data_IF_150601778057
#
_entry.id   IF_150601778057
#
_cell.length_a   1.000
_cell.length_b   1.000
_cell.length_c   1.000
_cell.angle_alpha   90.00
_cell.angle_beta   90.00
_cell.angle_gamma   90.00
#
_symmetry.space_group_name_H-M   'P 1'
#
loop_
_entity.id
_entity.type
_entity.pdbx_description
1 polymer ?
#
# COMPACT_ATOMS: atom_id res chain seq x y z
N UNK A 1 41.90 -18.96 -12.14
CA UNK A 1 41.26 -19.26 -10.41
C UNK A 1 40.48 -17.75 -10.50
N UNK A 2 38.75 -17.60 -10.26
CA UNK A 2 37.94 -18.76 -9.60
C UNK A 2 37.10 -18.86 -11.04
N UNK A 3 36.45 -20.00 -10.96
CA UNK A 3 35.57 -20.20 -11.54
C UNK A 3 34.05 -19.49 -10.89
N UNK A 4 33.66 -19.05 -12.07
CA UNK A 4 32.18 -18.47 -12.26
C UNK A 4 31.58 -20.04 -12.16
N UNK A 5 31.14 -20.46 -11.16
CA UNK A 5 30.54 -22.14 -10.69
C UNK A 5 28.81 -21.37 -11.04
N UNK A 6 27.74 -21.14 -11.86
CA UNK A 6 26.41 -21.17 -12.39
C UNK A 6 26.11 -22.15 -11.39
N UNK A 7 25.95 -22.23 -9.98
CA UNK A 7 24.88 -23.16 -9.73
C UNK A 7 23.52 -23.80 -10.26
N UNK A 8 23.36 -25.00 -10.62
CA UNK A 8 21.94 -24.98 -10.99
C UNK A 8 20.71 -24.67 -10.33
N UNK A 9 20.49 -24.60 -9.25
CA UNK A 9 19.92 -24.54 -7.71
C UNK A 9 19.58 -22.83 -8.28
N UNK A 10 20.79 -21.84 -8.39
CA UNK A 10 20.00 -20.10 -8.74
C UNK A 10 19.41 -19.94 -10.36
N UNK A 11 19.89 -20.96 -11.27
CA UNK A 11 19.19 -20.87 -12.65
C UNK A 11 17.90 -21.33 -12.65
N UNK A 12 17.26 -22.36 -11.34
CA UNK A 12 15.93 -23.06 -11.43
C UNK A 12 15.36 -21.89 -10.33
N UNK A 13 16.10 -21.46 -9.45
CA UNK A 13 15.19 -19.87 -8.53
C UNK A 13 14.87 -18.79 -9.40
N UNK A 14 15.64 -18.02 -10.22
CA UNK A 14 15.60 -17.10 -11.35
C UNK A 14 14.48 -17.27 -11.80
N UNK A 15 14.25 -18.60 -12.69
CA UNK A 15 13.02 -18.89 -13.12
C UNK A 15 12.12 -19.44 -13.00
N UNK A 16 11.82 -19.86 -11.68
CA UNK A 16 10.68 -19.64 -10.62
C UNK A 16 10.35 -18.65 -9.79
N UNK A 17 10.86 -17.34 -10.27
CA UNK A 17 10.95 -16.12 -9.92
C UNK A 17 10.42 -15.16 -11.28
N UNK A 18 11.29 -15.28 -12.22
CA UNK A 18 11.08 -14.74 -13.72
C UNK A 18 9.13 -15.25 -14.04
N UNK A 19 9.01 -16.04 -13.63
CA UNK A 19 7.82 -17.03 -13.49
C UNK A 19 6.60 -16.44 -12.94
N UNK A 20 6.95 -15.52 -11.38
CA UNK A 20 5.97 -15.41 -10.62
C UNK A 20 6.37 -14.17 -10.49
N UNK A 21 6.93 -13.15 -11.25
CA UNK A 21 6.89 -11.59 -11.97
C UNK A 21 6.02 -11.33 -12.85
N UNK A 22 6.36 -12.51 -14.10
CA UNK A 22 5.14 -12.57 -14.83
C UNK A 22 3.78 -12.68 -15.23
N UNK A 23 3.86 -13.90 -13.71
CA UNK A 23 1.91 -13.60 -13.22
C UNK A 23 1.26 -12.59 -12.16
N UNK A 24 2.22 -11.78 -11.82
CA UNK A 24 1.94 -10.68 -11.28
C UNK A 24 1.51 -9.77 -12.01
N UNK A 25 2.52 -9.44 -12.79
CA UNK A 25 2.32 -8.89 -14.50
C UNK A 25 1.36 -8.68 -14.74
N UNK A 26 0.92 -10.12 -15.57
CA UNK A 26 -0.28 -10.46 -16.25
C UNK A 26 -1.37 -9.92 -15.13
N UNK A 27 -1.73 -10.21 -13.67
CA UNK A 27 -2.81 -10.09 -12.62
C UNK A 27 -2.95 -8.45 -12.56
N UNK A 28 -1.83 -7.62 -12.51
CA UNK A 28 -1.91 -6.20 -12.02
C UNK A 28 -2.42 -5.98 -13.84
N UNK A 29 -2.02 -6.10 -14.74
CA UNK A 29 -2.68 -5.44 -16.14
C UNK A 29 -3.87 -6.42 -16.19
N UNK A 30 -4.45 -6.78 -15.79
CA UNK A 30 -6.07 -7.71 -15.82
C UNK A 30 -6.95 -6.89 -15.05
N UNK A 31 -6.06 -6.49 -13.80
CA UNK A 31 -6.93 -5.75 -12.88
C UNK A 31 -7.14 -4.01 -12.93
N UNK A 32 -5.74 -3.63 -13.85
CA UNK A 32 -5.96 -2.05 -14.77
C UNK A 32 -6.83 -2.23 -15.68
N UNK A 33 -7.07 -3.12 -16.49
CA UNK A 33 -8.07 -3.35 -17.90
C UNK A 33 -9.18 -3.16 -17.55
N UNK A 34 -9.56 -4.23 -15.86
CA UNK A 34 -10.96 -4.49 -15.68
C UNK A 34 -11.16 -3.01 -14.99
N UNK A 35 -10.78 -2.27 -13.83
CA UNK A 35 -11.06 -0.93 -13.70
C UNK A 35 -10.84 0.05 -14.55
N UNK A 36 -10.18 -0.27 -15.80
CA UNK A 36 -10.40 1.00 -16.96
C UNK A 36 -12.00 0.79 -18.09
N UNK A 37 -12.21 -0.98 -17.85
CA UNK A 37 -13.37 -0.98 -18.53
C UNK A 37 -14.58 -0.96 -17.72
N UNK A 38 -14.85 -0.47 -16.37
CA UNK A 38 -15.67 -0.44 -15.37
C UNK A 38 -16.22 1.04 -15.93
N UNK A 39 -15.06 2.01 -15.89
CA UNK A 39 -15.20 3.40 -16.07
C UNK A 39 -14.56 4.27 -16.31
N UNK A 40 -14.74 5.11 -17.55
CA UNK A 40 -13.41 6.14 -17.87
C UNK A 40 -12.83 7.20 -17.22
N UNK A 41 -13.84 7.33 -15.73
CA UNK A 41 -13.40 8.93 -14.84
C UNK A 41 -11.83 7.92 -14.35
N UNK A 42 -11.91 6.48 -14.05
CA UNK A 42 -10.77 6.06 -13.17
C UNK A 42 -8.92 5.84 -13.87
N UNK A 43 -9.38 6.53 -15.43
CA UNK A 43 -8.07 7.01 -15.68
C UNK A 43 -7.16 7.97 -15.16
N UNK A 44 -8.02 8.87 -14.55
CA UNK A 44 -7.01 9.95 -13.46
C UNK A 44 -6.35 9.28 -12.59
N UNK A 45 -6.55 8.29 -11.80
CA UNK A 45 -6.59 7.42 -10.73
C UNK A 45 -5.10 6.22 -11.45
N UNK A 46 -5.37 6.07 -12.46
CA UNK A 46 -4.07 5.54 -12.76
C UNK A 46 -2.88 5.96 -13.38
N UNK A 47 -3.55 7.31 -14.02
CA UNK A 47 -2.08 8.49 -14.24
C UNK A 47 -1.39 8.40 -12.98
N UNK A 48 -2.07 9.00 -11.90
CA UNK A 48 -1.77 9.10 -10.88
C UNK A 48 -0.77 8.37 -10.08
N UNK A 49 -1.17 6.77 -10.26
CA UNK A 49 0.21 5.87 -10.21
C UNK A 49 0.78 5.99 -10.26
N UNK A 50 1.09 6.14 -12.36
CA UNK A 50 2.29 5.94 -13.14
C UNK A 50 3.05 7.23 -12.47
N UNK A 51 2.44 8.17 -12.30
CA UNK A 51 3.05 9.61 -11.95
C UNK A 51 3.96 9.41 -10.89
N UNK A 52 3.16 9.01 -9.86
CA UNK A 52 4.10 8.23 -8.48
C UNK A 52 5.43 7.74 -8.88
N UNK A 53 5.20 6.84 -9.52
CA UNK A 53 6.63 5.38 -9.99
C UNK A 53 7.51 5.98 -10.65
N UNK A 54 6.92 7.00 -11.34
CA UNK A 54 7.89 7.88 -12.27
C UNK A 54 8.43 8.47 -11.32
N UNK A 55 7.73 9.62 -10.43
CA UNK A 55 8.62 10.66 -9.90
C UNK A 55 10.03 9.66 -9.09
N UNK A 56 9.88 8.41 -8.53
CA UNK A 56 9.84 7.82 -7.48
C UNK A 56 12.00 7.42 -8.60
N UNK A 57 11.31 6.97 -9.68
CA UNK A 57 12.38 6.72 -10.64
C UNK A 57 13.06 8.38 -11.21
N UNK A 58 12.77 9.35 -11.17
CA UNK A 58 13.40 10.55 -11.54
C UNK A 58 14.57 10.52 -10.42
N UNK A 59 13.82 10.92 -9.04
CA UNK A 59 14.59 10.65 -7.75
C UNK A 59 15.63 9.78 -7.87
N UNK A 60 15.65 8.76 -8.26
CA UNK A 60 17.03 7.64 -8.20
C UNK A 60 17.97 7.74 -8.06
N UNK A 61 18.96 7.71 -8.02
CA UNK A 61 20.44 8.36 -8.43
C UNK A 61 20.88 6.90 -9.11
N UNK A 62 20.47 5.79 -9.11
CA UNK A 62 20.68 4.83 -10.30
C UNK A 62 19.49 3.83 -11.32
N UNK A 63 18.86 5.01 -11.97
CA UNK A 63 17.56 4.33 -12.25
C UNK A 63 17.67 2.76 -13.16
N UNK A 64 18.53 2.79 -14.40
CA UNK A 64 19.17 1.45 -15.06
C UNK A 64 19.40 0.57 -14.25
N UNK A 65 19.82 0.59 -12.40
CA UNK A 65 19.80 -0.67 -11.60
C UNK A 65 18.53 -1.29 -10.84
N UNK A 66 17.95 -0.80 -10.84
CA UNK A 66 15.96 -0.63 -9.98
C UNK A 66 15.75 -2.45 -10.35
N UNK A 67 15.95 -3.15 -9.13
CA UNK A 67 15.13 -4.60 -8.78
C UNK A 67 13.43 -4.10 -9.60
N UNK A 68 12.94 -4.59 -10.07
CA UNK A 68 11.98 -4.48 -10.49
C UNK A 68 10.93 -4.98 -9.67
N UNK A 69 11.35 -6.63 -9.24
CA UNK A 69 10.73 -7.46 -8.62
C UNK A 69 10.05 -7.22 -7.24
N UNK A 70 10.79 -6.21 -6.12
CA UNK A 70 10.47 -5.92 -5.22
C UNK A 70 8.81 -4.93 -5.26
N UNK A 71 9.28 -4.23 -6.38
CA UNK A 71 8.64 -3.02 -6.54
C UNK A 71 7.13 -3.23 -6.74
N UNK A 72 6.96 -4.65 -7.95
CA UNK A 72 5.95 -5.29 -8.53
C UNK A 72 5.03 -6.30 -6.75
N UNK A 73 6.22 -6.70 -6.15
CA UNK A 73 5.36 -7.50 -5.34
C UNK A 73 4.71 -6.60 -4.11
N UNK A 74 4.90 -5.37 -3.92
CA UNK A 74 4.66 -4.50 -3.38
C UNK A 74 3.28 -3.70 -3.43
N UNK A 75 3.02 -3.68 -4.79
CA UNK A 75 1.61 -3.33 -5.37
C UNK A 75 1.17 -4.16 -5.66
N UNK A 76 1.53 -5.24 -6.32
CA UNK A 76 0.27 -6.72 -5.74
C UNK A 76 -0.05 -7.03 -4.48
N UNK A 77 0.58 -6.73 -3.22
CA UNK A 77 0.40 -6.61 -2.21
C UNK A 77 -0.86 -5.81 -1.39
N UNK A 78 -0.57 -4.54 -2.31
CA UNK A 78 -0.78 -3.27 -1.98
C UNK A 78 -2.34 -3.94 -2.52
N UNK A 79 -2.63 -3.85 -3.90
CA UNK A 79 -3.49 -3.74 -4.44
C UNK A 79 -4.51 -5.43 -3.49
N UNK A 80 -3.95 -5.97 -3.27
CA UNK A 80 -4.77 -7.21 -2.54
C UNK A 80 -5.22 -6.84 -1.58
N UNK A 81 -4.86 -6.17 -0.43
CA UNK A 81 -5.29 -5.73 0.44
C UNK A 81 -6.03 -4.58 0.43
N UNK A 82 -6.15 -3.96 -0.88
CA UNK A 82 -7.10 -2.64 -0.90
C UNK A 82 -8.27 -3.43 -1.63
N UNK A 83 -8.50 -4.71 -2.53
CA UNK A 83 -9.56 -5.54 -2.49
C UNK A 83 -10.42 -6.59 -1.53
N UNK A 84 -9.46 -7.00 -1.02
CA UNK A 84 -9.97 -7.60 0.34
C UNK A 84 -10.20 -7.04 1.17
N UNK A 85 -10.10 -5.58 1.46
CA UNK A 85 -10.74 -4.86 2.72
C UNK A 85 -11.90 -3.75 2.14
N UNK A 86 -12.04 -3.36 1.16
CA UNK A 86 -12.73 -2.84 0.34
C UNK A 86 -13.84 -2.92 -0.45
N UNK A 87 -13.37 -3.93 -0.90
CA UNK A 87 -14.23 -4.90 -1.62
C UNK A 87 -15.04 -5.96 -1.02
N UNK A 88 -14.43 -6.68 -0.56
CA UNK A 88 -15.32 -7.76 0.31
C UNK A 88 -15.99 -7.35 1.41
N UNK A 89 -17.03 -8.31 1.73
CA UNK A 89 -18.23 -7.70 2.88
C UNK A 89 -17.61 -8.07 4.06
N UNK A 90 -17.10 -9.43 4.50
CA UNK A 90 -16.19 -9.65 5.44
C UNK A 90 -14.88 -8.78 5.85
N UNK A 91 -14.10 -8.09 4.56
CA UNK A 91 -12.75 -7.47 4.81
C UNK A 91 -13.62 -5.87 5.57
N UNK A 92 -14.50 -5.49 4.97
CA UNK A 92 -15.47 -4.60 5.62
C UNK A 92 -16.05 -4.30 6.90
N UNK A 93 -16.24 -5.17 7.38
CA UNK A 93 -17.26 -5.60 8.60
C UNK A 93 -15.65 -6.03 9.51
N UNK A 94 -14.75 -6.17 9.20
CA UNK A 94 -13.48 -6.03 10.45
C UNK A 94 -12.96 -5.18 10.24
N UNK A 95 -12.92 -4.26 9.48
CA UNK A 95 -12.18 -2.84 9.14
C UNK A 95 -12.99 -1.60 9.85
N UNK A 96 -14.28 -1.99 10.25
CA UNK A 96 -15.37 -1.12 10.19
C UNK A 96 -15.52 -1.36 12.20
N UNK A 97 -14.57 -2.79 12.64
CA UNK A 97 -14.84 -2.84 13.75
C UNK A 97 -13.73 -2.36 14.00
N UNK A 98 -12.67 -2.24 14.02
CA UNK A 98 -11.00 -2.18 14.01
C UNK A 98 -11.16 -0.22 14.08
N UNK A 99 -11.97 -0.35 13.36
CA UNK A 99 -12.22 1.53 13.56
C UNK A 99 -13.21 2.41 14.59
N UNK A 100 -14.75 1.43 15.10
CA UNK A 100 -14.75 1.44 16.51
C UNK A 100 -14.24 1.16 17.05
N UNK A 101 -13.53 0.22 17.58
CA UNK A 101 -12.28 0.00 18.74
C UNK A 101 -11.65 1.32 18.64
N UNK A 102 -11.05 1.78 17.80
CA UNK A 102 -9.89 3.02 17.36
C UNK A 102 -10.55 4.00 18.46
N UNK A 103 -11.92 4.56 17.76
CA UNK A 103 -13.06 5.58 18.43
C UNK A 103 -12.88 5.49 19.56
N UNK A 104 -13.18 4.53 20.34
CA UNK A 104 -13.76 4.24 21.61
C UNK A 104 -11.86 4.49 22.56
N UNK A 105 -10.93 3.84 21.83
CA UNK A 105 -9.66 4.81 22.05
C UNK A 105 -9.35 6.00 22.83
N UNK A 106 -9.82 6.84 21.18
CA UNK A 106 -9.20 8.11 20.99
C UNK A 106 -10.29 8.60 21.95
N UNK A 107 -11.71 8.42 22.65
CA UNK A 107 -12.37 8.60 23.43
C UNK A 107 -12.29 8.27 24.77
N UNK A 108 -11.68 7.47 25.32
CA UNK A 108 -10.91 7.29 26.60
C UNK A 108 -9.85 8.32 25.95
N UNK A 109 -9.14 8.50 25.53
CA UNK A 109 -7.88 9.54 25.70
C UNK A 109 -8.29 10.74 25.40
N UNK A 110 -9.26 11.56 25.50
CA UNK A 110 -9.48 12.50 25.44
C UNK A 110 -10.14 12.66 27.01
N UNK A 111 -10.84 12.00 27.89
CA UNK A 111 -10.74 11.85 29.19
C UNK A 111 -9.92 11.96 29.87
N UNK A 112 -8.48 11.38 28.99
CA UNK A 112 -7.07 11.47 30.11
C UNK A 112 -6.66 12.20 29.93
N UNK A 113 -6.77 13.03 28.60
CA UNK A 113 -6.28 14.16 28.38
C UNK A 113 -6.90 15.79 29.43
N UNK A 114 -8.55 15.47 29.47
CA UNK A 114 -8.79 16.63 30.51
C UNK A 114 -8.90 16.44 31.41
N UNK A 115 -8.12 15.08 31.79
CA UNK A 115 -8.23 14.89 33.40
C UNK A 115 -6.63 15.66 34.08
N UNK A 116 -5.58 15.71 32.42
CA UNK A 116 -4.35 16.18 32.43
C UNK A 116 -4.03 17.55 32.48
N UNK A 117 -5.21 18.18 31.59
CA UNK A 117 -5.05 19.13 31.01
C UNK A 117 -5.91 20.29 31.86
N UNK A 118 -7.38 20.09 32.36
CA UNK A 118 -8.67 20.57 32.99
C UNK A 118 -9.55 21.31 31.50
N UNK A 119 -9.74 22.69 32.35
CA UNK A 119 -10.09 23.37 31.32
C UNK A 119 -9.76 24.12 30.11
N UNK A 120 -8.16 23.81 29.65
CA UNK A 120 -7.49 24.16 28.28
C UNK A 120 -8.11 23.69 27.31
N UNK A 121 -9.08 22.64 27.51
CA UNK A 121 -9.50 21.86 26.47
C UNK A 121 -10.63 22.56 25.39
N UNK A 122 -11.68 23.23 26.72
CA UNK A 122 -12.74 24.02 26.19
C UNK A 122 -11.93 25.40 24.96
N UNK A 123 -10.86 25.76 25.40
CA UNK A 123 -10.54 26.59 24.33
C UNK A 123 -9.89 25.83 22.60
N UNK A 124 -10.39 24.54 22.63
CA UNK A 124 -10.34 23.75 21.20
C UNK A 124 -8.51 24.52 20.74
N UNK A 125 -7.98 24.06 21.69
CA UNK A 125 -6.63 24.52 21.12
C UNK A 125 -5.75 22.86 20.50
N UNK A 126 -5.67 23.49 18.96
CA UNK A 126 -5.21 22.74 18.65
C UNK A 126 -3.59 21.65 19.10
N UNK A 127 -2.91 22.16 19.89
CA UNK A 127 -1.87 21.69 20.54
C UNK A 127 -2.12 20.16 21.30
N UNK A 128 -3.79 20.70 22.00
CA UNK A 128 -4.40 19.60 22.98
C UNK A 128 -5.24 18.72 22.73
N UNK A 129 -6.27 19.23 21.60
CA UNK A 129 -6.76 18.03 21.22
C UNK A 129 -6.77 17.95 19.74
N UNK A 130 -5.87 17.20 18.98
CA UNK A 130 -6.34 16.80 17.41
C UNK A 130 -7.74 15.97 17.30
N UNK A 131 -8.61 16.56 17.30
CA UNK A 131 -10.01 15.97 15.87
C UNK A 131 -9.56 15.46 14.83
N UNK A 132 -9.59 14.00 14.60
CA UNK A 132 -9.50 13.51 13.22
C UNK A 132 -10.63 12.96 13.19
#
# INVERSE_FOLDING_TARGET
>A
MCCIEDSPRSRKRVGKIALVVMLCLIAVLYLIFFVVMRNPKNLISLIGIGAMVLICVLMSVHPLKINWQPVLMGFFIQFTFAVVTLQTKPGYAVFDFIGAQTSALMENSKVGASFVFGDLIETRCFVIQVEF
#
